data_IF_851948928441
#
_entry.id   IF_851948928441
#
_cell.length_a   1.000
_cell.length_b   1.000
_cell.length_c   1.000
_cell.angle_alpha   90.00
_cell.angle_beta   90.00
_cell.angle_gamma   90.00
#
_symmetry.space_group_name_H-M   'P 1'
#
loop_
_entity.id
_entity.type
_entity.pdbx_description
1 polymer ?
#
# COMPACT_ATOMS: atom_id res chain seq x y z
N UNK A 1 13.29 -7.32 9.66
CA UNK A 1 12.14 -7.38 9.09
C UNK A 1 11.96 -8.93 8.80
N UNK A 2 10.54 -9.43 9.40
CA UNK A 2 9.92 -10.54 9.39
C UNK A 2 10.40 -11.15 7.77
N UNK A 3 11.15 -12.48 7.96
CA UNK A 3 11.18 -13.41 6.26
C UNK A 3 9.87 -13.22 5.97
N UNK A 4 10.29 -12.99 4.22
CA UNK A 4 8.60 -13.23 3.41
C UNK A 4 8.27 -14.88 3.85
N UNK A 5 6.91 -14.68 4.13
CA UNK A 5 6.29 -16.15 4.65
C UNK A 5 5.69 -16.63 3.25
N UNK A 6 5.73 -18.03 3.10
CA UNK A 6 5.76 -19.06 1.97
C UNK A 6 4.16 -18.13 1.24
N UNK A 7 3.05 -17.47 2.01
CA UNK A 7 1.80 -17.42 1.39
C UNK A 7 1.96 -15.65 0.59
N UNK A 8 3.51 -15.25 1.06
CA UNK A 8 3.60 -13.79 0.75
C UNK A 8 2.74 -13.41 -1.01
N UNK A 9 2.99 -14.36 -1.93
CA UNK A 9 2.59 -14.47 -3.34
C UNK A 9 1.12 -15.15 -3.21
N UNK A 10 0.73 -15.57 -2.59
CA UNK A 10 -1.00 -16.49 -2.71
C UNK A 10 -2.10 -15.52 -3.35
N UNK A 11 -2.65 -16.19 -4.24
CA UNK A 11 -3.86 -15.54 -4.94
C UNK A 11 -4.92 -16.12 -4.77
N UNK A 12 -5.92 -15.13 -4.54
CA UNK A 12 -7.09 -16.17 -4.12
C UNK A 12 -7.68 -17.89 -4.60
N UNK A 13 -6.89 -18.19 -5.89
CA UNK A 13 -6.76 -19.44 -6.36
C UNK A 13 -6.17 -20.23 -5.03
N UNK A 14 -5.01 -19.93 -5.01
CA UNK A 14 -3.69 -20.48 -3.87
C UNK A 14 -4.80 -20.89 -2.79
N UNK A 15 -5.71 -20.22 -1.91
CA UNK A 15 -6.66 -20.30 -0.89
C UNK A 15 -7.45 -21.26 -0.95
N UNK A 16 -8.05 -20.95 -2.23
CA UNK A 16 -9.30 -22.24 -2.63
C UNK A 16 -8.67 -23.53 -2.89
N UNK A 17 -7.69 -23.88 -3.63
CA UNK A 17 -6.75 -24.92 -3.85
C UNK A 17 -6.34 -25.22 -2.61
N UNK A 18 -6.51 -24.76 -1.26
CA UNK A 18 -5.53 -25.54 -0.23
C UNK A 18 -6.88 -26.08 0.73
N UNK A 19 -8.57 -26.07 0.24
CA UNK A 19 -9.46 -26.58 0.89
C UNK A 19 -9.40 -26.09 2.38
N UNK A 20 -8.77 -25.03 3.07
CA UNK A 20 -8.93 -24.56 3.97
C UNK A 20 -9.57 -23.69 4.56
N UNK A 21 -10.54 -22.98 4.78
CA UNK A 21 -11.43 -22.33 4.94
C UNK A 21 -10.71 -21.08 6.14
N UNK A 22 -10.02 -21.36 6.97
CA UNK A 22 -9.73 -20.68 7.77
C UNK A 22 -7.90 -19.80 7.30
N UNK A 23 -7.50 -20.73 6.51
CA UNK A 23 -6.29 -20.68 5.98
C UNK A 23 -5.52 -18.94 6.09
N UNK A 24 -6.76 -18.37 4.91
CA UNK A 24 -6.32 -16.36 5.02
C UNK A 24 -6.63 -15.89 6.62
N UNK A 25 -7.26 -16.55 7.23
CA UNK A 25 -7.41 -15.68 8.36
C UNK A 25 -5.99 -16.18 9.76
N UNK A 26 -5.54 -17.37 9.54
CA UNK A 26 -4.24 -18.07 9.95
C UNK A 26 -2.95 -17.47 9.57
N UNK A 27 -3.01 -17.17 8.27
CA UNK A 27 -1.77 -16.26 7.54
C UNK A 27 -1.78 -14.60 8.36
N UNK A 28 -2.46 -14.40 8.05
CA UNK A 28 -2.93 -12.64 8.92
C UNK A 28 -2.73 -13.12 10.04
N UNK A 29 -2.94 -13.54 11.06
CA UNK A 29 -2.37 -13.83 12.60
C UNK A 29 -0.82 -13.91 12.63
N UNK A 30 -0.33 -14.98 11.69
CA UNK A 30 1.47 -15.30 11.87
C UNK A 30 1.78 -13.86 11.36
N UNK A 31 1.41 -12.45 10.56
CA UNK A 31 2.14 -11.78 10.18
C UNK A 31 1.93 -10.93 11.16
N UNK A 32 0.49 -10.85 12.05
CA UNK A 32 0.58 -9.86 13.33
C UNK A 32 1.68 -10.73 14.53
N UNK A 33 1.51 -11.62 14.63
CA UNK A 33 2.07 -11.82 15.82
C UNK A 33 4.11 -11.62 15.29
N UNK A 34 4.13 -12.24 14.09
CA UNK A 34 5.42 -11.43 13.61
C UNK A 34 6.05 -10.48 14.24
N UNK A 35 4.99 -9.48 13.76
CA UNK A 35 5.45 -7.98 13.66
C UNK A 35 5.56 -7.89 14.84
N UNK A 36 4.63 -8.39 16.38
CA UNK A 36 4.32 -7.70 17.66
C UNK A 36 5.79 -8.68 17.92
N UNK A 37 6.39 -9.87 18.09
CA UNK A 37 7.67 -10.30 18.19
C UNK A 37 8.44 -9.25 17.70
N UNK A 38 8.93 -9.27 16.82
CA UNK A 38 9.47 -7.93 15.71
C UNK A 38 9.47 -6.76 16.55
N UNK A 39 8.46 -6.38 17.41
CA UNK A 39 8.21 -4.93 18.59
C UNK A 39 8.47 -5.19 19.91
N UNK A 40 9.02 -6.46 20.48
CA UNK A 40 9.51 -6.75 21.31
C UNK A 40 11.01 -6.86 21.31
N UNK A 41 11.23 -7.38 20.43
CA UNK A 41 12.78 -7.89 20.44
C UNK A 41 13.25 -6.64 19.42
N UNK A 42 12.75 -5.90 18.78
CA UNK A 42 13.53 -4.88 17.68
C UNK A 42 13.65 -3.25 18.28
N UNK A 43 14.32 -2.22 17.78
CA UNK A 43 14.85 -0.91 18.03
C UNK A 43 13.69 -0.19 17.36
N UNK A 44 14.27 1.06 17.01
CA UNK A 44 13.96 2.14 16.76
C UNK A 44 12.73 1.82 15.27
N UNK A 45 13.51 1.17 14.24
CA UNK A 45 12.37 0.51 12.85
C UNK A 45 11.25 -0.10 13.63
N UNK A 46 11.04 -0.63 14.16
CA UNK A 46 9.44 -0.64 14.54
C UNK A 46 8.80 -0.28 14.93
N UNK A 47 9.27 0.80 15.92
CA UNK A 47 8.80 2.23 16.07
C UNK A 47 8.41 3.47 14.88
N UNK A 48 9.12 3.15 14.05
CA UNK A 48 9.05 3.78 12.75
C UNK A 48 8.16 3.50 12.02
N UNK A 49 8.06 1.97 11.98
CA UNK A 49 7.16 0.88 11.10
C UNK A 49 5.64 1.71 11.53
N UNK A 50 5.39 1.54 12.98
CA UNK A 50 4.56 2.11 13.52
C UNK A 50 3.78 3.21 13.22
N UNK A 51 4.29 3.71 13.49
CA UNK A 51 4.44 5.24 12.78
C UNK A 51 4.02 5.52 11.26
N UNK A 52 4.71 5.05 10.58
CA UNK A 52 3.98 5.24 8.93
C UNK A 52 2.98 3.87 9.19
N UNK A 53 2.82 2.75 9.65
CA UNK A 53 1.64 2.06 9.33
C UNK A 53 0.09 2.97 10.37
N UNK A 54 0.51 4.01 11.06
CA UNK A 54 -0.79 5.37 11.47
C UNK A 54 -0.45 6.27 10.49
N UNK A 55 0.36 6.59 9.77
CA UNK A 55 0.52 7.77 8.81
C UNK A 55 -0.14 7.52 7.58
N UNK A 56 0.51 5.88 6.71
CA UNK A 56 -0.53 5.40 5.73
C UNK A 56 -1.27 4.35 6.05
N UNK A 57 -2.09 4.63 6.28
CA UNK A 57 -3.61 4.09 6.56
C UNK A 57 -4.11 3.35 5.14
N UNK A 58 -4.19 1.98 5.18
CA UNK A 58 -5.43 0.91 4.62
C UNK A 58 -6.43 0.29 5.20
N UNK A 59 -7.02 -0.21 4.40
CA UNK A 59 -8.45 -0.48 5.31
C UNK A 59 -8.54 -2.19 4.39
N UNK A 60 -8.05 -3.83 5.26
CA UNK A 60 -8.06 -4.69 4.96
C UNK A 60 -9.42 -4.84 4.63
N UNK A 61 -10.05 -4.70 4.83
CA UNK A 61 -11.51 -5.20 4.48
C UNK A 61 -12.48 -4.83 3.21
N UNK A 62 -11.52 -3.82 2.81
CA UNK A 62 -11.21 -3.34 1.12
C UNK A 62 -10.66 -4.18 0.15
N UNK A 63 -9.82 -4.68 0.44
CA UNK A 63 -9.13 -5.80 -0.85
C UNK A 63 -9.03 -6.83 -0.55
N UNK A 64 -9.39 -7.32 0.91
CA UNK A 64 -9.54 -9.08 1.78
C UNK A 64 -8.58 -9.59 1.02
N UNK A 65 -6.98 -9.26 0.45
CA UNK A 65 -6.11 -9.94 0.39
C UNK A 65 -4.96 -10.17 0.91
N UNK A 66 -4.30 -10.92 1.30
CA UNK A 66 -2.87 -11.24 2.06
C UNK A 66 -2.08 -10.90 1.40
N UNK A 67 -2.07 -11.34 0.26
CA UNK A 67 -0.57 -10.81 -0.77
C UNK A 67 -0.23 -9.36 -0.78
N UNK A 68 -1.65 -8.35 -0.61
CA UNK A 68 -1.45 -6.88 -0.62
C UNK A 68 -1.23 -6.03 0.55
N UNK A 69 -2.01 -7.15 1.70
CA UNK A 69 -1.38 -6.91 2.84
C UNK A 69 -0.19 -7.27 2.96
N UNK A 70 0.31 -7.99 2.78
CA UNK A 70 2.14 -8.53 2.85
C UNK A 70 2.71 -7.33 2.00
N UNK A 71 2.22 -7.03 0.86
CA UNK A 71 3.15 -5.85 0.28
C UNK A 71 3.02 -4.35 0.43
N UNK A 72 2.15 -4.13 1.56
CA UNK A 72 2.22 -2.96 2.20
C UNK A 72 2.95 -2.98 3.20
N UNK A 73 2.57 -3.70 4.16
CA UNK A 73 3.81 -4.11 5.56
C UNK A 73 5.38 -4.12 4.85
N UNK A 74 5.57 -4.77 3.51
CA UNK A 74 6.64 -4.81 3.34
C UNK A 74 7.64 -3.23 2.42
N UNK A 75 6.75 -2.51 2.31
CA UNK A 75 7.09 -1.05 1.54
C UNK A 75 7.20 -0.31 3.03
N UNK A 76 6.15 -0.41 3.84
CA UNK A 76 6.48 0.10 5.15
C UNK A 76 8.04 0.28 5.72
N UNK A 77 8.15 -1.29 5.76
CA UNK A 77 9.53 -1.74 6.76
C UNK A 77 10.61 -1.19 5.72
N UNK A 78 10.69 -1.42 4.19
CA UNK A 78 12.00 -1.26 3.26
C UNK A 78 11.92 0.41 3.05
N UNK A 79 11.10 1.39 3.41
CA UNK A 79 10.70 2.89 3.15
C UNK A 79 10.98 3.48 4.76
N UNK A 80 11.05 2.82 5.71
CA UNK A 80 10.75 3.48 7.09
C UNK A 80 12.08 4.45 7.64
N UNK A 81 12.74 4.57 6.84
CA UNK A 81 14.22 5.28 7.30
C UNK A 81 14.95 5.86 5.89
N UNK A 82 14.12 5.63 5.09
CA UNK A 82 14.61 6.26 3.66
C UNK A 82 13.90 7.48 3.32
N UNK A 83 13.89 8.05 1.80
CA UNK A 83 13.52 9.13 1.37
C UNK A 83 11.94 9.07 1.23
N UNK A 84 11.64 10.18 1.52
CA UNK A 84 9.83 10.82 1.84
C UNK A 84 9.12 10.56 0.65
N UNK A 85 9.68 10.94 -0.40
CA UNK A 85 9.35 11.13 -1.87
C UNK A 85 8.85 9.94 -2.52
N UNK A 86 10.18 9.50 -2.58
CA UNK A 86 10.08 7.78 -3.00
C UNK A 86 9.00 7.08 -2.23
N UNK A 87 8.97 7.06 -0.98
CA UNK A 87 8.29 6.02 -0.05
C UNK A 87 6.52 6.39 -0.52
N UNK A 88 6.13 7.92 -0.41
CA UNK A 88 4.52 8.36 -0.88
C UNK A 88 4.18 7.29 -2.73
N UNK A 89 5.67 7.46 -3.33
CA UNK A 89 5.65 7.38 -4.84
C UNK A 89 5.20 5.18 -4.67
N UNK A 90 6.19 5.14 -4.09
CA UNK A 90 5.94 3.49 -3.65
C UNK A 90 4.51 2.94 -3.38
N UNK A 91 4.45 3.96 -2.15
CA UNK A 91 3.57 3.24 -1.36
C UNK A 91 1.66 3.59 -2.17
N UNK A 92 1.71 4.70 -3.08
CA UNK A 92 0.59 4.94 -3.74
C UNK A 92 0.57 4.36 -4.97
N UNK A 93 1.71 3.33 -5.18
CA UNK A 93 1.43 2.44 -6.21
C UNK A 93 0.93 1.06 -5.96
N UNK A 94 1.11 0.97 -4.75
CA UNK A 94 0.51 -0.27 -3.76
C UNK A 94 -0.67 -0.94 -3.84
N UNK A 95 -0.94 -2.13 -4.57
CA UNK A 95 -2.62 -2.36 -4.80
C UNK A 95 -2.96 -1.92 -3.04
N UNK A 96 -2.83 -2.36 -2.26
CA UNK A 96 -3.63 -1.89 -0.92
C UNK A 96 -4.32 -0.55 -0.81
N UNK A 97 -3.03 0.91 -1.11
CA UNK A 97 -3.59 1.93 -1.42
C UNK A 97 -4.62 2.28 -2.75
N UNK A 98 -3.99 1.73 -3.60
CA UNK A 98 -4.65 2.26 -4.93
C UNK A 98 -6.85 1.41 -4.48
N UNK A 99 -6.77 0.10 -3.97
CA UNK A 99 -8.14 -0.02 -3.74
C UNK A 99 -8.38 1.25 -2.27
N UNK A 100 -7.89 1.15 -1.64
CA UNK A 100 -8.26 1.81 -0.31
C UNK A 100 -8.79 3.89 -1.00
N UNK A 101 -7.99 4.10 -1.88
CA UNK A 101 -8.56 5.43 -2.29
C UNK A 101 -9.14 5.31 -3.48
N UNK A 102 -9.61 4.42 -3.82
CA UNK A 102 -10.57 3.62 -5.36
C UNK A 102 -9.89 4.39 -6.42
N UNK A 103 -8.39 4.23 -6.91
CA UNK A 103 -7.65 4.48 -7.32
C UNK A 103 -7.00 3.39 -8.03
N UNK A 104 -8.06 2.02 -7.94
CA UNK A 104 -8.36 0.76 -8.91
C UNK A 104 -9.56 1.31 -10.06
N UNK A 105 -10.17 2.47 -9.62
CA UNK A 105 -11.29 2.68 -11.03
C UNK A 105 -10.54 3.45 -11.67
N UNK A 106 -9.02 3.88 -12.14
CA UNK A 106 -8.74 4.34 -13.13
C UNK A 106 -7.80 3.98 -14.28
N UNK A 107 -9.02 4.54 -15.49
CA UNK A 107 -9.06 3.69 -16.73
C UNK A 107 -8.11 4.82 -17.67
N UNK A 108 -7.36 3.73 -18.67
CA UNK A 108 -6.53 4.19 -19.56
C UNK A 108 -7.38 5.48 -20.30
N UNK A 109 -6.34 6.48 -20.40
CA UNK A 109 -7.27 7.55 -20.91
C UNK A 109 -8.24 8.91 -20.02
N UNK A 110 -8.41 8.46 -19.05
CA UNK A 110 -8.98 9.24 -17.96
C UNK A 110 -8.75 8.89 -16.64
N UNK A 111 -7.65 9.62 -16.08
CA UNK A 111 -6.61 9.29 -15.31
C UNK A 111 -7.85 10.26 -14.05
N UNK A 112 -7.86 8.96 -13.06
CA UNK A 112 -8.11 9.28 -11.78
C UNK A 112 -7.42 10.74 -11.09
N UNK A 113 -7.72 11.51 -11.26
CA UNK A 113 -7.32 12.91 -10.92
C UNK A 113 -7.49 12.84 -9.31
N UNK A 114 -8.83 12.47 -8.64
CA UNK A 114 -9.34 11.99 -7.32
C UNK A 114 -8.17 11.24 -6.81
N UNK A 115 -7.79 10.88 -6.61
CA UNK A 115 -6.86 9.46 -6.65
C UNK A 115 -5.48 10.07 -5.95
N UNK A 116 -4.84 11.02 -7.04
CA UNK A 116 -3.83 11.79 -6.89
C UNK A 116 -3.36 12.88 -5.65
N UNK A 117 -4.91 13.61 -5.79
CA UNK A 117 -5.44 14.41 -4.80
C UNK A 117 -5.22 13.73 -3.77
N UNK A 118 -6.41 12.95 -3.49
CA UNK A 118 -6.13 12.39 -1.65
C UNK A 118 -4.98 12.15 -1.08
N UNK A 119 -4.29 11.12 -2.42
CA UNK A 119 -3.15 11.27 -1.41
C UNK A 119 -2.23 12.38 -1.22
N UNK A 120 -2.36 13.11 -1.63
CA UNK A 120 -1.40 14.22 -1.34
C UNK A 120 -2.22 14.92 -0.23
N UNK A 121 -3.32 15.04 -0.08
CA UNK A 121 -3.60 15.71 0.99
C UNK A 121 -3.90 15.07 1.94
N UNK A 122 -4.23 13.64 2.52
CA UNK A 122 -4.26 12.73 3.31
C UNK A 122 -2.61 12.10 3.98
N UNK A 123 -2.08 12.47 3.06
CA UNK A 123 -0.69 11.65 3.55
C UNK A 123 0.94 12.27 3.42
N UNK A 124 0.63 13.73 2.24
CA UNK A 124 1.91 14.28 2.41
C UNK A 124 1.36 15.80 3.08
N UNK A 125 0.61 16.34 2.15
CA UNK A 125 0.51 17.99 2.49
C UNK A 125 -0.62 18.15 3.50
N UNK A 126 -1.74 17.25 4.40
CA UNK A 126 -3.04 17.68 5.14
C UNK A 126 -3.72 18.58 4.58
N UNK A 127 -4.84 18.50 4.78
CA UNK A 127 -6.33 18.77 4.01
C UNK A 127 -5.87 20.55 4.14
N UNK A 128 -6.81 20.95 3.18
CA UNK A 128 -6.81 22.54 3.34
C UNK A 128 -5.57 23.58 3.20
N UNK A 129 -4.20 23.03 2.92
CA UNK A 129 -3.15 23.63 3.08
C UNK A 129 -2.73 24.28 1.65
N UNK A 130 -3.58 25.33 1.35
CA UNK A 130 -3.68 26.40 0.54
C UNK A 130 -2.92 26.23 -1.14
N UNK A 131 -3.27 24.48 -1.46
CA UNK A 131 -2.29 24.11 -2.84
C UNK A 131 -3.84 24.39 -4.01
N UNK A 132 -3.02 25.36 -4.80
CA UNK A 132 -4.15 25.70 -6.06
C UNK A 132 -3.69 24.07 -6.91
N UNK A 133 -4.91 24.17 -7.77
CA UNK A 133 -5.03 22.81 -8.85
C UNK A 133 -4.03 22.79 -9.47
N UNK A 134 -2.55 23.33 -9.62
CA UNK A 134 -1.79 23.18 -10.46
C UNK A 134 -0.62 22.16 -10.00
N UNK A 135 -0.66 21.34 -8.87
CA UNK A 135 0.27 20.48 -8.18
C UNK A 135 0.00 19.14 -9.32
N UNK A 136 1.29 18.46 -9.44
CA UNK A 136 1.34 17.50 -10.68
C UNK A 136 2.15 16.49 -9.54
N UNK A 137 1.01 15.59 -9.25
CA UNK A 137 2.10 13.83 -8.48
C UNK A 137 1.88 13.33 -9.97
N UNK A 138 2.88 13.00 -10.36
CA UNK A 138 3.13 11.65 -11.72
C UNK A 138 4.04 10.42 -11.19
N UNK A 139 2.07 9.89 -10.51
CA UNK A 139 2.53 8.38 -10.39
C UNK A 139 1.98 7.49 -12.06
N UNK A 140 3.49 7.20 -12.19
CA UNK A 140 3.27 6.18 -13.36
C UNK A 140 3.21 4.75 -12.52
N UNK A 141 2.21 4.11 -13.23
CA UNK A 141 1.69 2.69 -12.83
C UNK A 141 1.48 1.74 -13.79
N UNK A 142 2.62 0.65 -13.76
CA UNK A 142 2.60 0.22 -14.98
C UNK A 142 1.66 -1.24 -14.94
N UNK A 143 0.52 -1.54 -16.12
CA UNK A 143 -0.38 -2.64 -16.14
C UNK A 143 0.90 -4.05 -16.32
N UNK A 144 0.08 -5.25 -16.08
CA UNK A 144 0.93 -6.76 -16.39
C UNK A 144 1.23 -6.56 -17.91
N UNK A 145 0.51 -5.47 -18.83
CA UNK A 145 0.50 -5.57 -20.16
C UNK A 145 1.67 -4.74 -20.51
N UNK A 146 2.59 -4.59 -19.91
CA UNK A 146 3.67 -3.31 -20.31
C UNK A 146 3.02 -1.83 -20.60
N UNK A 147 1.49 -1.48 -20.74
CA UNK A 147 1.27 0.10 -20.88
C UNK A 147 1.55 0.76 -19.61
N UNK A 148 2.11 1.86 -20.18
CA UNK A 148 2.68 3.19 -19.07
C UNK A 148 1.20 3.95 -18.58
N UNK A 149 0.45 3.91 -17.76
CA UNK A 149 -0.75 4.62 -17.22
C UNK A 149 0.59 5.81 -16.79
N UNK A 150 0.58 6.66 -17.23
CA UNK A 150 1.20 7.85 -16.84
C UNK A 150 -0.32 9.04 -16.25
N UNK A 151 -0.31 8.70 -14.90
CA UNK A 151 -1.08 9.39 -14.20
C UNK A 151 -0.62 11.11 -14.19
N UNK A 152 -1.09 11.92 -15.44
CA UNK A 152 -0.91 13.59 -15.51
C UNK A 152 -2.47 14.11 -15.12
N UNK A 153 -2.11 14.65 -13.87
CA UNK A 153 -3.01 15.72 -13.56
C UNK A 153 -3.11 16.64 -14.51
N UNK A 154 -4.33 17.38 -14.96
CA UNK A 154 -3.84 18.72 -15.79
C UNK A 154 -5.64 19.12 -15.63
N UNK A 155 -5.59 19.65 -14.42
CA UNK A 155 -6.64 20.76 -14.59
C UNK A 155 -6.57 22.15 -14.87
#
# INVERSE_FOLDING_TARGET
MPQSPVWANWSAQDYEDSGDDDLVFTHRQELYDSIVTDMINDGLRTKLFLFWHNHFVTELQAYNCNKYLWNYFRLLNTHCLGNFKTFVSEMGKSPAMLVYLNGNQNEAGRPNENYARELMELFTMGENNGYTQTMSLKLRVHSPDGDVICMNVQT
#
